data_IF_096507426302
#
_entry.id   IF_096507426302
#
_cell.length_a   1.000
_cell.length_b   1.000
_cell.length_c   1.000
_cell.angle_alpha   90.00
_cell.angle_beta   90.00
_cell.angle_gamma   90.00
#
_symmetry.space_group_name_H-M   'P 1'
#
loop_
_entity.id
_entity.type
_entity.pdbx_description
1 polymer ?
2 non-polymer ?
3 water ?
#
# COMPACT_ATOMS: atom_id res chain seq x y z
N UNK A 22 30.96 -4.14 -14.15
CA UNK A 22 30.06 -3.75 -15.23
C UNK A 22 29.23 -2.54 -14.84
N UNK A 23 28.99 -1.67 -15.82
CA UNK A 23 28.32 -0.40 -15.61
C UNK A 23 27.30 -0.10 -16.70
N UNK A 24 27.00 -1.04 -17.59
CA UNK A 24 26.08 -0.80 -18.69
C UNK A 24 25.26 -2.06 -18.89
N UNK A 25 23.99 -1.89 -19.26
CA UNK A 25 23.17 -3.02 -19.71
C UNK A 25 22.04 -2.45 -20.54
N UNK A 26 22.20 -2.53 -21.87
CA UNK A 26 21.33 -1.74 -22.73
C UNK A 26 21.46 -0.27 -22.34
N UNK A 27 20.33 0.41 -22.21
CA UNK A 27 20.32 1.81 -21.78
C UNK A 27 20.19 1.95 -20.27
N UNK A 28 20.36 0.88 -19.51
CA UNK A 28 20.54 1.00 -18.06
C UNK A 28 22.01 1.26 -17.79
N UNK A 29 22.33 2.47 -17.38
CA UNK A 29 23.70 2.91 -17.22
C UNK A 29 23.84 3.52 -15.83
N UNK A 30 24.95 3.19 -15.15
CA UNK A 30 25.14 3.64 -13.78
C UNK A 30 25.23 5.17 -13.69
N UNK A 31 24.66 5.72 -12.62
CA UNK A 31 24.48 7.14 -12.34
C UNK A 31 23.23 7.67 -13.01
N UNK A 32 22.50 6.87 -13.79
CA UNK A 32 21.25 7.36 -14.35
C UNK A 32 20.17 7.49 -13.27
N UNK A 33 19.23 8.38 -13.53
CA UNK A 33 18.05 8.46 -12.70
C UNK A 33 17.08 7.36 -13.07
N UNK A 34 16.42 6.81 -12.06
CA UNK A 34 15.52 5.69 -12.23
C UNK A 34 14.43 5.70 -11.14
N UNK A 35 13.36 4.96 -11.40
CA UNK A 35 12.36 4.62 -10.41
C UNK A 35 12.53 3.19 -9.92
N UNK A 36 12.45 3.02 -8.60
CA UNK A 36 12.60 1.73 -7.97
C UNK A 36 11.43 1.42 -7.04
N UNK A 37 11.11 0.14 -6.97
CA UNK A 37 9.96 -0.34 -6.19
C UNK A 37 10.43 -0.70 -4.80
N UNK A 38 9.88 -0.01 -3.78
CA UNK A 38 10.22 -0.31 -2.40
C UNK A 38 9.39 -1.46 -1.88
N UNK A 39 9.76 -1.92 -0.68
CA UNK A 39 9.20 -3.14 -0.12
C UNK A 39 7.77 -2.91 0.35
N UNK A 40 7.37 -1.64 0.44
CA UNK A 40 6.00 -1.19 0.67
C UNK A 40 5.16 -1.18 -0.60
N UNK A 41 5.70 -1.48 -1.77
CA UNK A 41 5.00 -1.54 -3.03
C UNK A 41 4.73 -0.18 -3.66
N UNK A 42 5.06 0.92 -3.01
CA UNK A 42 5.14 2.14 -3.76
C UNK A 42 6.54 2.33 -4.35
N UNK A 43 6.62 3.17 -5.38
CA UNK A 43 7.81 3.41 -6.18
C UNK A 43 8.33 4.83 -5.97
N UNK A 44 9.66 4.97 -6.00
CA UNK A 44 10.34 6.20 -5.61
C UNK A 44 11.57 6.39 -6.48
N UNK A 45 11.84 7.65 -6.72
CA UNK A 45 12.92 8.06 -7.60
C UNK A 45 14.25 7.83 -6.90
N UNK A 46 15.25 7.40 -7.65
CA UNK A 46 16.57 7.28 -7.11
C UNK A 46 17.62 7.26 -8.20
N UNK A 47 18.78 6.74 -7.84
CA UNK A 47 19.92 6.68 -8.75
C UNK A 47 20.39 5.25 -8.91
N UNK A 48 20.56 4.83 -10.15
CA UNK A 48 21.15 3.52 -10.38
C UNK A 48 22.63 3.60 -10.03
N UNK A 49 23.04 2.98 -8.92
CA UNK A 49 24.43 3.05 -8.50
C UNK A 49 25.23 1.79 -8.81
N UNK A 50 24.61 0.72 -9.29
CA UNK A 50 25.38 -0.47 -9.60
C UNK A 50 24.54 -1.44 -10.40
N UNK A 51 25.24 -2.35 -11.09
CA UNK A 51 24.65 -3.50 -11.76
C UNK A 51 25.43 -4.74 -11.32
N UNK A 52 24.70 -5.79 -10.94
CA UNK A 52 25.25 -7.00 -10.32
C UNK A 52 24.70 -8.21 -11.05
N UNK A 53 25.59 -9.16 -11.36
CA UNK A 53 25.13 -10.44 -11.86
C UNK A 53 24.66 -11.28 -10.68
N UNK A 54 23.46 -11.86 -10.79
CA UNK A 54 22.97 -12.86 -9.86
C UNK A 54 22.31 -13.97 -10.69
N UNK A 55 22.69 -15.22 -10.39
CA UNK A 55 22.28 -16.34 -11.21
C UNK A 55 22.42 -16.00 -12.69
N UNK A 56 21.40 -16.31 -13.49
CA UNK A 56 21.48 -16.11 -14.95
C UNK A 56 21.22 -14.69 -15.43
N UNK A 57 20.93 -13.76 -14.52
CA UNK A 57 20.63 -12.40 -14.93
C UNK A 57 21.28 -11.31 -14.10
N UNK A 58 20.84 -10.08 -14.34
CA UNK A 58 21.36 -8.91 -13.66
C UNK A 58 20.33 -8.39 -12.68
N UNK A 59 20.82 -7.92 -11.53
CA UNK A 59 20.06 -7.07 -10.62
C UNK A 59 20.67 -5.66 -10.59
N UNK A 60 19.87 -4.68 -10.15
CA UNK A 60 20.17 -3.27 -10.28
C UNK A 60 20.08 -2.60 -8.92
N UNK A 61 21.17 -2.00 -8.48
CA UNK A 61 21.22 -1.41 -7.15
C UNK A 61 20.78 0.05 -7.23
N UNK A 62 19.71 0.40 -6.50
CA UNK A 62 19.12 1.73 -6.55
C UNK A 62 19.30 2.42 -5.20
N UNK A 63 19.85 3.62 -5.20
CA UNK A 63 19.86 4.45 -4.02
C UNK A 63 18.76 5.49 -4.13
N UNK A 64 17.79 5.44 -3.21
CA UNK A 64 16.58 6.24 -3.38
C UNK A 64 16.84 7.66 -2.93
N UNK A 65 16.23 8.63 -3.63
CA UNK A 65 16.33 10.02 -3.24
C UNK A 65 15.93 10.19 -1.78
N UNK A 66 14.82 9.57 -1.38
CA UNK A 66 14.24 9.73 -0.06
C UNK A 66 15.24 9.23 0.99
N UNK A 67 15.46 7.92 1.00
CA UNK A 67 16.31 7.23 1.94
C UNK A 67 16.28 5.76 1.56
N UNK A 68 17.37 5.00 1.75
CA UNK A 68 17.37 3.59 1.45
C UNK A 68 18.08 3.24 0.14
N UNK A 69 18.48 1.97 0.04
CA UNK A 69 19.05 1.34 -1.16
C UNK A 69 18.38 -0.02 -1.38
N UNK A 70 18.26 -0.46 -2.62
CA UNK A 70 17.77 -1.82 -2.86
C UNK A 70 18.45 -2.41 -4.08
N UNK A 71 18.60 -3.72 -4.07
CA UNK A 71 19.10 -4.47 -5.22
C UNK A 71 17.88 -5.09 -5.89
N UNK A 72 17.47 -4.54 -7.02
CA UNK A 72 16.17 -4.84 -7.58
C UNK A 72 16.30 -5.58 -8.91
N UNK A 73 15.42 -6.51 -9.18
CA UNK A 73 15.39 -7.08 -10.51
C UNK A 73 14.86 -6.05 -11.50
N UNK A 74 15.06 -6.35 -12.79
CA UNK A 74 14.75 -5.41 -13.85
C UNK A 74 13.28 -5.03 -13.93
N UNK A 75 12.38 -5.88 -13.49
CA UNK A 75 10.95 -5.59 -13.53
C UNK A 75 10.49 -4.77 -12.33
N UNK A 76 11.41 -4.50 -11.40
CA UNK A 76 11.16 -3.66 -10.25
C UNK A 76 11.90 -2.32 -10.31
N UNK A 77 12.18 -1.87 -11.53
CA UNK A 77 12.69 -0.54 -11.80
C UNK A 77 11.95 -0.05 -13.03
N UNK A 78 11.89 1.26 -13.16
CA UNK A 78 11.24 1.89 -14.27
C UNK A 78 12.03 3.15 -14.66
N UNK A 79 11.91 3.52 -15.92
CA UNK A 79 12.56 4.74 -16.37
C UNK A 79 11.85 5.96 -15.86
N UNK A 80 12.63 6.99 -15.68
CA UNK A 80 12.34 8.35 -15.27
C UNK A 80 11.49 9.15 -16.25
N UNK A 81 11.12 8.63 -17.42
CA UNK A 81 10.39 9.45 -18.38
C UNK A 81 9.03 8.81 -18.66
N UNK A 82 8.11 9.62 -19.23
CA UNK A 82 6.83 9.12 -19.71
C UNK A 82 7.00 8.46 -21.08
N UNK A 83 6.34 7.34 -21.32
CA UNK A 83 6.64 6.55 -22.51
C UNK A 83 5.93 7.09 -23.73
N UNK A 84 6.50 6.88 -24.93
CA UNK A 84 5.77 7.27 -26.14
C UNK A 84 4.46 6.50 -26.22
N UNK A 85 3.35 7.24 -26.26
CA UNK A 85 2.03 6.61 -26.33
C UNK A 85 2.01 5.49 -27.39
N UNK A 86 2.71 5.69 -28.52
CA UNK A 86 2.82 4.65 -29.53
C UNK A 86 3.90 3.63 -29.18
N UNK A 87 3.96 3.22 -27.92
CA UNK A 87 4.79 2.12 -27.47
C UNK A 87 4.03 1.28 -26.47
N UNK A 88 2.82 1.69 -26.09
CA UNK A 88 2.05 1.11 -25.01
C UNK A 88 0.89 0.34 -25.60
N UNK A 89 0.70 -0.85 -25.08
CA UNK A 89 -0.27 -1.77 -25.61
C UNK A 89 -1.02 -2.35 -24.42
N UNK A 90 -2.15 -2.98 -24.69
CA UNK A 90 -2.81 -3.77 -23.65
C UNK A 90 -1.86 -4.87 -23.24
N UNK A 91 -1.52 -4.92 -21.94
CA UNK A 91 -0.49 -5.79 -21.42
C UNK A 91 0.78 -5.09 -20.98
N UNK A 92 0.97 -3.83 -21.36
CA UNK A 92 2.21 -3.13 -20.96
C UNK A 92 2.32 -3.02 -19.44
N UNK A 93 3.51 -3.30 -18.93
CA UNK A 93 3.79 -3.19 -17.50
C UNK A 93 4.30 -1.79 -17.21
N UNK A 94 3.57 -1.06 -16.38
CA UNK A 94 3.86 0.35 -16.15
C UNK A 94 3.78 0.67 -14.67
N UNK A 95 4.27 1.86 -14.36
CA UNK A 95 4.06 2.52 -13.07
C UNK A 95 3.18 3.72 -13.35
N UNK A 96 2.14 3.90 -12.54
CA UNK A 96 1.19 4.98 -12.71
C UNK A 96 1.04 5.78 -11.44
N UNK A 97 0.76 7.06 -11.64
CA UNK A 97 0.39 7.93 -10.55
C UNK A 97 -0.99 7.56 -10.01
N UNK A 98 -1.06 7.47 -8.69
CA UNK A 98 -2.29 7.24 -7.97
C UNK A 98 -2.51 8.46 -7.08
N UNK A 99 -3.69 9.07 -7.15
CA UNK A 99 -3.95 10.37 -6.51
C UNK A 99 -5.02 10.16 -5.46
N UNK A 100 -4.65 10.26 -4.18
CA UNK A 100 -5.54 10.20 -3.02
C UNK A 100 -5.97 11.60 -2.63
N UNK A 101 -6.49 12.33 -3.61
CA UNK A 101 -6.90 13.69 -3.40
C UNK A 101 -5.69 14.57 -3.57
N UNK A 102 -5.10 14.90 -2.43
CA UNK A 102 -3.90 15.73 -2.38
C UNK A 102 -2.60 14.92 -2.60
N UNK A 103 -2.49 13.74 -1.99
CA UNK A 103 -1.27 12.96 -2.10
C UNK A 103 -1.15 12.31 -3.48
N UNK A 104 0.09 12.09 -3.93
CA UNK A 104 0.38 11.34 -5.16
C UNK A 104 1.33 10.21 -4.81
N UNK A 105 0.96 9.00 -5.22
CA UNK A 105 1.86 7.85 -5.10
C UNK A 105 2.14 7.22 -6.48
N UNK A 106 3.24 6.46 -6.57
CA UNK A 106 3.55 5.67 -7.74
C UNK A 106 3.40 4.19 -7.43
N UNK A 107 2.65 3.51 -8.27
CA UNK A 107 2.20 2.14 -8.05
C UNK A 107 2.15 1.40 -9.38
N UNK A 108 2.51 0.14 -9.35
CA UNK A 108 2.65 -0.67 -10.55
C UNK A 108 1.30 -1.22 -11.02
N UNK A 109 1.22 -1.51 -12.32
CA UNK A 109 -0.04 -1.89 -12.93
C UNK A 109 0.17 -2.35 -14.36
N UNK A 110 -0.96 -2.57 -15.04
CA UNK A 110 -1.01 -3.11 -16.41
C UNK A 110 -1.92 -2.22 -17.23
N UNK A 111 -1.49 -1.84 -18.44
CA UNK A 111 -2.39 -1.11 -19.34
C UNK A 111 -3.52 -2.04 -19.78
N UNK A 112 -4.75 -1.67 -19.44
CA UNK A 112 -5.93 -2.42 -19.86
C UNK A 112 -6.61 -1.82 -21.08
N UNK A 113 -6.53 -0.51 -21.28
CA UNK A 113 -7.04 0.16 -22.47
C UNK A 113 -6.08 1.27 -22.82
N UNK A 114 -5.95 1.52 -24.12
CA UNK A 114 -5.26 2.68 -24.64
C UNK A 114 -6.27 3.71 -25.12
N UNK A 115 -5.82 4.94 -25.38
CA UNK A 115 -6.75 6.04 -25.60
C UNK A 115 -7.64 5.81 -26.81
N UNK A 116 -8.92 6.15 -26.64
CA UNK A 116 -9.86 6.11 -27.74
C UNK A 116 -11.00 7.09 -27.41
N UNK A 117 -11.93 7.22 -28.36
CA UNK A 117 -13.02 8.16 -28.20
C UNK A 117 -13.82 7.85 -26.95
N UNK A 118 -14.21 6.57 -26.80
CA UNK A 118 -15.10 6.16 -25.71
C UNK A 118 -14.50 6.39 -24.32
N UNK A 119 -13.18 6.34 -24.17
CA UNK A 119 -12.60 6.60 -22.86
C UNK A 119 -12.00 7.99 -22.72
N UNK A 120 -12.30 8.90 -23.66
CA UNK A 120 -11.89 10.30 -23.52
C UNK A 120 -10.35 10.39 -23.56
N UNK A 121 -9.76 9.52 -24.39
CA UNK A 121 -8.34 9.56 -24.75
C UNK A 121 -7.45 9.39 -23.53
N UNK A 122 -7.80 8.42 -22.68
CA UNK A 122 -7.06 8.06 -21.48
C UNK A 122 -6.68 6.58 -21.53
N UNK A 123 -5.60 6.27 -20.79
CA UNK A 123 -5.17 4.90 -20.54
C UNK A 123 -5.90 4.35 -19.30
N UNK A 124 -6.46 3.17 -19.42
CA UNK A 124 -7.03 2.50 -18.25
C UNK A 124 -5.96 1.61 -17.66
N UNK A 125 -5.72 1.74 -16.36
CA UNK A 125 -4.67 1.01 -15.68
C UNK A 125 -5.31 0.06 -14.68
N UNK A 126 -4.97 -1.24 -14.78
CA UNK A 126 -5.26 -2.19 -13.72
C UNK A 126 -4.03 -2.27 -12.82
N UNK A 127 -4.11 -1.70 -11.62
CA UNK A 127 -3.01 -1.80 -10.68
C UNK A 127 -2.88 -3.19 -10.06
N UNK A 128 -1.68 -3.47 -9.55
CA UNK A 128 -1.36 -4.75 -8.90
C UNK A 128 -2.18 -5.05 -7.67
N UNK A 129 -2.74 -4.05 -6.98
CA UNK A 129 -3.61 -4.34 -5.83
C UNK A 129 -5.10 -4.41 -6.22
N UNK A 130 -5.41 -4.55 -7.52
CA UNK A 130 -6.80 -4.71 -7.95
C UNK A 130 -7.59 -3.45 -8.19
N UNK A 131 -7.00 -2.28 -8.00
CA UNK A 131 -7.69 -1.03 -8.27
C UNK A 131 -7.60 -0.72 -9.75
N UNK A 132 -8.51 0.14 -10.24
CA UNK A 132 -8.50 0.58 -11.62
C UNK A 132 -8.75 2.09 -11.76
N UNK A 133 -8.02 2.74 -12.67
CA UNK A 133 -8.28 4.16 -12.92
C UNK A 133 -7.79 4.53 -14.32
N UNK A 134 -8.33 5.62 -14.83
CA UNK A 134 -7.91 6.20 -16.08
C UNK A 134 -6.83 7.24 -15.82
N UNK A 135 -5.79 7.23 -16.64
CA UNK A 135 -4.71 8.20 -16.51
C UNK A 135 -4.31 8.69 -17.89
N UNK A 136 -3.56 9.79 -17.90
CA UNK A 136 -2.95 10.35 -19.09
C UNK A 136 -1.53 9.84 -19.25
N UNK A 137 -1.00 9.96 -20.47
CA UNK A 137 0.38 9.56 -20.78
C UNK A 137 1.38 10.19 -19.83
N UNK A 138 1.09 11.37 -19.30
CA UNK A 138 2.04 12.05 -18.44
C UNK A 138 1.97 11.57 -17.00
N UNK A 139 1.18 10.53 -16.75
CA UNK A 139 1.10 9.93 -15.43
C UNK A 139 1.64 8.50 -15.45
N UNK A 140 2.44 8.14 -16.47
CA UNK A 140 2.91 6.79 -16.66
C UNK A 140 4.41 6.72 -16.80
N UNK A 141 4.98 5.65 -16.27
CA UNK A 141 6.38 5.39 -16.43
C UNK A 141 6.56 3.95 -16.86
N UNK A 142 7.44 3.66 -17.80
CA UNK A 142 7.52 2.28 -18.28
C UNK A 142 8.51 1.46 -17.46
N UNK A 143 8.11 0.23 -17.16
CA UNK A 143 8.98 -0.68 -16.42
C UNK A 143 10.13 -1.14 -17.32
N UNK A 144 11.35 -1.11 -16.77
CA UNK A 144 12.55 -1.29 -17.59
C UNK A 144 12.57 -2.65 -18.26
N UNK A 145 12.38 -3.72 -17.49
CA UNK A 145 12.55 -5.11 -17.97
C UNK A 145 11.39 -5.99 -17.53
N UNK A 146 10.24 -5.84 -18.18
CA UNK A 146 9.07 -6.60 -17.77
C UNK A 146 9.24 -8.06 -18.14
N UNK A 147 8.43 -8.90 -17.50
CA UNK A 147 8.45 -10.31 -17.84
C UNK A 147 7.81 -10.53 -19.19
N UNK A 148 8.16 -11.66 -19.82
CA UNK A 148 7.59 -11.98 -21.12
C UNK A 148 6.09 -12.08 -21.02
N UNK A 149 5.61 -12.75 -19.99
CA UNK A 149 4.23 -12.65 -19.58
C UNK A 149 4.18 -11.57 -18.50
N UNK A 150 3.61 -10.42 -18.83
CA UNK A 150 3.82 -9.22 -18.00
C UNK A 150 3.15 -9.35 -16.64
N UNK A 151 2.05 -10.10 -16.56
CA UNK A 151 1.33 -10.33 -15.31
C UNK A 151 2.06 -11.27 -14.37
N UNK A 152 3.11 -11.93 -14.79
CA UNK A 152 3.59 -13.02 -13.95
C UNK A 152 4.30 -12.52 -12.70
N UNK A 153 4.55 -11.23 -12.58
CA UNK A 153 5.10 -10.69 -11.36
C UNK A 153 4.06 -9.92 -10.56
N UNK A 154 2.80 -10.14 -10.84
CA UNK A 154 1.73 -9.62 -9.99
C UNK A 154 1.62 -10.54 -8.80
N UNK A 155 1.79 -9.99 -7.57
CA UNK A 155 1.95 -10.84 -6.40
C UNK A 155 0.62 -11.39 -5.89
N UNK A 156 -0.40 -10.53 -5.83
CA UNK A 156 -1.74 -10.96 -5.43
C UNK A 156 -2.31 -11.88 -6.51
N UNK A 157 -2.61 -13.13 -6.13
CA UNK A 157 -2.90 -14.16 -7.14
C UNK A 157 -4.25 -13.93 -7.81
N UNK A 158 -5.25 -13.47 -7.05
CA UNK A 158 -6.54 -13.14 -7.64
C UNK A 158 -6.41 -12.02 -8.67
N UNK A 159 -5.59 -11.00 -8.39
CA UNK A 159 -5.37 -9.94 -9.37
C UNK A 159 -4.61 -10.48 -10.57
N UNK A 160 -3.57 -11.28 -10.31
CA UNK A 160 -2.81 -11.88 -11.38
C UNK A 160 -3.73 -12.67 -12.32
N UNK A 161 -4.56 -13.55 -11.75
CA UNK A 161 -5.39 -14.41 -12.60
C UNK A 161 -6.37 -13.57 -13.39
N UNK A 162 -6.97 -12.58 -12.75
CA UNK A 162 -7.83 -11.69 -13.49
C UNK A 162 -7.11 -11.02 -14.66
N UNK A 163 -5.86 -10.59 -14.45
CA UNK A 163 -5.18 -9.84 -15.52
C UNK A 163 -4.72 -10.79 -16.62
N UNK A 164 -4.20 -11.97 -16.26
CA UNK A 164 -3.94 -12.97 -17.29
C UNK A 164 -5.18 -13.24 -18.16
N UNK A 165 -6.32 -13.56 -17.54
CA UNK A 165 -7.51 -13.82 -18.37
C UNK A 165 -7.81 -12.61 -19.22
N UNK A 166 -7.72 -11.43 -18.66
CA UNK A 166 -8.08 -10.23 -19.39
C UNK A 166 -7.15 -9.97 -20.55
N UNK A 167 -5.85 -10.02 -20.31
CA UNK A 167 -4.90 -9.71 -21.39
C UNK A 167 -4.97 -10.81 -22.45
N UNK A 168 -5.04 -12.05 -22.02
CA UNK A 168 -5.15 -13.18 -22.93
C UNK A 168 -6.44 -13.16 -23.73
N UNK A 169 -7.54 -12.68 -23.14
CA UNK A 169 -8.81 -12.64 -23.84
C UNK A 169 -8.95 -11.44 -24.75
N UNK A 170 -7.91 -10.62 -24.87
CA UNK A 170 -8.14 -9.18 -24.92
C UNK A 170 -9.29 -8.53 -25.63
N UNK A 171 -9.33 -8.30 -26.94
CA UNK A 171 -10.30 -7.28 -27.36
C UNK A 171 -11.69 -7.69 -26.89
N UNK A 172 -11.91 -8.99 -26.61
CA UNK A 172 -13.05 -9.43 -25.79
C UNK A 172 -13.00 -8.66 -24.46
N UNK A 173 -14.05 -7.90 -24.14
CA UNK A 173 -14.07 -7.04 -22.96
C UNK A 173 -15.46 -7.09 -22.32
N UNK A 174 -15.83 -8.25 -21.77
CA UNK A 174 -17.18 -8.42 -21.22
C UNK A 174 -17.39 -7.52 -20.01
N UNK A 175 -18.39 -6.64 -20.13
CA UNK A 175 -18.77 -5.64 -19.16
C UNK A 175 -20.27 -5.63 -19.04
N UNK A 176 -20.76 -5.01 -18.00
CA UNK A 176 -22.19 -4.78 -17.86
C UNK A 176 -22.46 -3.32 -18.15
N UNK A 177 -23.62 -3.11 -18.75
CA UNK A 177 -24.12 -1.77 -18.94
C UNK A 177 -24.85 -1.28 -17.70
N UNK A 178 -24.60 -0.03 -17.32
CA UNK A 178 -25.19 0.53 -16.10
C UNK A 178 -25.50 2.01 -16.30
N UNK A 179 -26.58 2.47 -15.67
CA UNK A 179 -27.07 3.84 -15.81
C UNK A 179 -27.06 4.52 -14.46
N UNK A 180 -26.75 5.81 -14.48
CA UNK A 180 -26.90 6.66 -13.30
C UNK A 180 -28.22 6.38 -12.59
N UNK A 181 -28.15 6.20 -11.27
CA UNK A 181 -29.32 5.96 -10.43
C UNK A 181 -29.67 4.51 -10.22
N UNK A 182 -29.15 3.61 -11.06
CA UNK A 182 -29.46 2.19 -10.95
C UNK A 182 -29.08 1.66 -9.57
N UNK A 183 -29.98 0.88 -8.98
CA UNK A 183 -29.75 0.23 -7.70
C UNK A 183 -29.30 -1.19 -7.95
N UNK A 184 -28.17 -1.55 -7.32
CA UNK A 184 -27.58 -2.87 -7.49
C UNK A 184 -26.91 -3.22 -6.19
N UNK A 185 -26.58 -4.49 -6.07
CA UNK A 185 -25.71 -4.95 -5.01
C UNK A 185 -24.27 -4.99 -5.50
N UNK A 186 -23.36 -4.50 -4.65
CA UNK A 186 -21.94 -4.48 -4.95
C UNK A 186 -21.20 -5.15 -3.79
N UNK A 187 -20.26 -6.02 -4.12
CA UNK A 187 -19.50 -6.74 -3.11
C UNK A 187 -18.42 -5.88 -2.50
N UNK A 188 -18.11 -6.16 -1.23
CA UNK A 188 -17.01 -5.47 -0.53
C UNK A 188 -16.66 -6.30 0.69
N UNK A 189 -15.47 -6.89 0.67
CA UNK A 189 -14.97 -7.67 1.79
C UNK A 189 -15.86 -8.85 2.12
N UNK A 190 -16.32 -9.57 1.10
CA UNK A 190 -17.12 -10.77 1.28
C UNK A 190 -18.61 -10.54 1.51
N UNK A 191 -19.07 -9.31 1.46
CA UNK A 191 -20.48 -8.96 1.71
C UNK A 191 -21.01 -8.18 0.53
N UNK A 192 -22.26 -8.44 0.14
CA UNK A 192 -22.92 -7.71 -0.92
C UNK A 192 -23.81 -6.61 -0.34
N UNK A 193 -23.52 -5.38 -0.73
CA UNK A 193 -24.09 -4.21 -0.10
C UNK A 193 -25.06 -3.55 -1.07
N UNK A 194 -26.16 -3.03 -0.53
CA UNK A 194 -27.06 -2.23 -1.34
C UNK A 194 -26.33 -0.96 -1.79
N UNK A 195 -26.40 -0.66 -3.08
CA UNK A 195 -25.63 0.44 -3.62
C UNK A 195 -26.34 1.01 -4.85
N UNK A 196 -25.78 2.14 -5.32
CA UNK A 196 -26.33 2.93 -6.41
C UNK A 196 -25.24 3.33 -7.39
N UNK A 197 -25.58 3.35 -8.66
CA UNK A 197 -24.69 3.85 -9.70
C UNK A 197 -24.78 5.37 -9.74
N UNK A 198 -23.72 6.05 -9.30
CA UNK A 198 -23.69 7.50 -9.36
C UNK A 198 -23.20 8.02 -10.70
N UNK A 199 -22.21 7.37 -11.30
CA UNK A 199 -21.58 7.89 -12.50
C UNK A 199 -21.02 6.76 -13.34
N UNK A 200 -21.05 6.95 -14.66
CA UNK A 200 -20.31 6.11 -15.60
C UNK A 200 -19.27 6.99 -16.28
N UNK A 201 -18.00 6.54 -16.26
CA UNK A 201 -16.90 7.14 -16.98
C UNK A 201 -16.20 6.03 -17.75
N UNK A 202 -16.56 5.86 -19.01
CA UNK A 202 -15.91 4.85 -19.84
C UNK A 202 -16.16 3.42 -19.37
N UNK A 203 -15.09 2.69 -19.05
CA UNK A 203 -15.21 1.33 -18.55
C UNK A 203 -15.31 1.26 -17.03
N UNK A 204 -15.34 2.39 -16.36
CA UNK A 204 -15.49 2.45 -14.92
C UNK A 204 -16.88 2.98 -14.58
N UNK A 205 -17.32 2.63 -13.37
CA UNK A 205 -18.56 3.15 -12.81
C UNK A 205 -18.26 3.56 -11.36
N UNK A 206 -18.87 4.65 -10.91
CA UNK A 206 -18.73 5.06 -9.52
C UNK A 206 -19.93 4.57 -8.73
N UNK A 207 -19.67 3.78 -7.70
CA UNK A 207 -20.71 3.14 -6.91
C UNK A 207 -20.78 3.84 -5.57
N UNK A 208 -21.98 4.13 -5.13
CA UNK A 208 -22.23 4.66 -3.80
C UNK A 208 -22.79 3.54 -2.94
N UNK A 209 -22.00 3.10 -1.97
CA UNK A 209 -22.50 2.16 -0.98
C UNK A 209 -23.42 2.93 -0.03
N UNK A 210 -24.58 2.37 0.29
CA UNK A 210 -25.60 3.13 1.01
C UNK A 210 -25.47 2.99 2.53
N UNK A 211 -25.41 1.76 3.03
CA UNK A 211 -25.35 1.51 4.48
C UNK A 211 -24.39 2.44 5.21
N UNK A 212 -23.33 2.92 4.52
CA UNK A 212 -22.31 3.75 5.16
C UNK A 212 -21.79 4.89 4.29
N UNK A 213 -22.32 5.08 3.08
CA UNK A 213 -22.15 6.28 2.22
C UNK A 213 -20.82 6.37 1.43
N UNK A 214 -19.97 5.36 1.48
CA UNK A 214 -18.72 5.34 0.75
C UNK A 214 -18.90 5.30 -0.78
N UNK A 215 -18.09 6.08 -1.49
CA UNK A 215 -18.04 5.99 -2.95
C UNK A 215 -16.79 5.25 -3.40
N UNK A 216 -16.91 4.60 -4.56
CA UNK A 216 -15.80 3.78 -5.05
C UNK A 216 -15.89 3.61 -6.56
N UNK A 217 -14.77 3.83 -7.24
CA UNK A 217 -14.68 3.51 -8.66
C UNK A 217 -14.40 2.03 -8.90
N UNK A 218 -15.08 1.47 -9.90
CA UNK A 218 -15.06 0.03 -10.15
C UNK A 218 -15.17 -0.22 -11.64
N UNK A 219 -14.41 -1.21 -12.09
CA UNK A 219 -14.41 -1.64 -13.47
C UNK A 219 -15.73 -2.36 -13.82
N UNK A 220 -16.32 -2.02 -14.97
CA UNK A 220 -17.64 -2.55 -15.27
C UNK A 220 -17.58 -4.02 -15.65
N UNK A 221 -16.39 -4.59 -15.81
CA UNK A 221 -16.22 -6.03 -15.96
C UNK A 221 -15.93 -6.75 -14.68
N UNK A 222 -15.96 -6.07 -13.55
CA UNK A 222 -15.71 -6.73 -12.29
C UNK A 222 -16.92 -7.50 -11.77
N UNK A 223 -16.68 -8.72 -11.28
CA UNK A 223 -17.70 -9.53 -10.65
C UNK A 223 -18.11 -9.04 -9.29
N UNK A 224 -17.52 -7.96 -8.79
CA UNK A 224 -18.05 -7.33 -7.59
C UNK A 224 -19.39 -6.65 -7.86
N UNK A 225 -19.67 -6.31 -9.12
CA UNK A 225 -20.96 -5.80 -9.54
C UNK A 225 -21.91 -6.98 -9.74
N UNK A 226 -23.02 -7.00 -9.00
CA UNK A 226 -23.89 -8.16 -9.04
C UNK A 226 -24.34 -8.48 -10.47
N UNK A 227 -24.83 -7.53 -11.26
CA UNK A 227 -25.18 -7.88 -12.65
C UNK A 227 -24.09 -8.64 -13.40
N UNK A 228 -22.82 -8.30 -13.17
CA UNK A 228 -21.72 -8.99 -13.82
C UNK A 228 -21.48 -10.35 -13.17
N UNK A 229 -21.50 -10.38 -11.84
CA UNK A 229 -21.38 -11.62 -11.12
C UNK A 229 -22.40 -12.62 -11.62
N UNK A 230 -23.59 -12.14 -11.97
CA UNK A 230 -24.72 -12.97 -12.41
C UNK A 230 -24.77 -13.18 -13.92
N UNK A 231 -24.02 -12.41 -14.70
CA UNK A 231 -24.01 -12.56 -16.14
C UNK A 231 -23.64 -13.98 -16.51
N UNK A 232 -24.42 -14.57 -17.42
CA UNK A 232 -24.09 -15.89 -17.96
C UNK A 232 -24.74 -16.05 -19.33
N UNK B 22 -3.35 -31.21 12.86
CA UNK B 22 -3.72 -30.32 13.96
C UNK B 22 -5.13 -29.68 13.78
N UNK B 23 -5.72 -29.29 14.90
CA UNK B 23 -6.97 -28.55 14.94
C UNK B 23 -6.92 -27.34 15.86
N UNK B 24 -6.00 -27.32 16.82
CA UNK B 24 -5.76 -26.22 17.73
C UNK B 24 -4.25 -26.00 17.80
N UNK B 25 -3.86 -24.75 18.04
CA UNK B 25 -2.51 -24.43 18.47
C UNK B 25 -2.66 -23.20 19.35
N UNK B 26 -2.38 -23.33 20.64
CA UNK B 26 -2.84 -22.29 21.55
C UNK B 26 -4.32 -22.04 21.32
N UNK B 27 -4.70 -20.76 21.29
CA UNK B 27 -6.09 -20.40 21.05
C UNK B 27 -6.43 -20.22 19.57
N UNK B 28 -5.58 -20.72 18.68
CA UNK B 28 -5.86 -20.69 17.26
C UNK B 28 -6.52 -22.01 16.89
N UNK B 29 -7.76 -21.94 16.40
CA UNK B 29 -8.63 -23.08 16.26
C UNK B 29 -9.39 -22.94 14.95
N UNK B 30 -9.32 -23.97 14.13
CA UNK B 30 -9.98 -23.96 12.83
C UNK B 30 -11.45 -23.55 12.95
N UNK B 31 -11.94 -22.85 11.93
CA UNK B 31 -13.23 -22.20 11.78
C UNK B 31 -13.29 -20.85 12.49
N UNK B 32 -12.31 -20.50 13.32
CA UNK B 32 -12.35 -19.19 13.96
C UNK B 32 -12.22 -18.05 12.94
N UNK B 33 -12.77 -16.89 13.32
CA UNK B 33 -12.56 -15.65 12.59
C UNK B 33 -11.18 -15.11 12.90
N UNK B 34 -10.56 -14.47 11.91
CA UNK B 34 -9.19 -14.01 12.06
C UNK B 34 -8.87 -12.98 10.98
N UNK B 35 -7.84 -12.19 11.22
CA UNK B 35 -7.35 -11.24 10.23
C UNK B 35 -6.05 -11.76 9.62
N UNK B 36 -5.91 -11.56 8.31
CA UNK B 36 -4.74 -12.03 7.59
C UNK B 36 -4.14 -10.95 6.71
N UNK B 37 -2.83 -11.00 6.56
CA UNK B 37 -2.12 -10.01 5.76
C UNK B 37 -2.00 -10.47 4.32
N UNK B 38 -2.62 -9.75 3.38
CA UNK B 38 -2.49 -10.07 1.96
C UNK B 38 -1.13 -9.61 1.42
N UNK B 39 -0.81 -10.09 0.22
CA UNK B 39 0.46 -9.75 -0.42
C UNK B 39 0.54 -8.26 -0.73
N UNK B 40 -0.60 -7.60 -0.80
CA UNK B 40 -0.70 -6.17 -0.94
C UNK B 40 -0.34 -5.39 0.32
N UNK B 41 -0.12 -6.06 1.44
CA UNK B 41 0.21 -5.49 2.73
C UNK B 41 -1.01 -4.94 3.49
N UNK B 42 -2.20 -4.88 2.91
CA UNK B 42 -3.33 -4.55 3.76
C UNK B 42 -3.81 -5.87 4.34
N UNK B 43 -4.53 -5.79 5.45
CA UNK B 43 -5.00 -6.96 6.20
C UNK B 43 -6.51 -7.07 6.03
N UNK B 44 -7.01 -8.31 6.01
CA UNK B 44 -8.40 -8.60 5.65
C UNK B 44 -8.93 -9.77 6.47
N UNK B 45 -10.24 -9.72 6.71
CA UNK B 45 -10.90 -10.70 7.58
C UNK B 45 -11.21 -11.94 6.79
N UNK B 46 -11.02 -13.06 7.44
CA UNK B 46 -11.38 -14.36 6.89
C UNK B 46 -11.47 -15.37 8.00
N UNK B 47 -11.25 -16.63 7.63
CA UNK B 47 -11.45 -17.77 8.51
C UNK B 47 -10.19 -18.63 8.50
N UNK B 48 -9.80 -19.10 9.66
CA UNK B 48 -8.69 -20.03 9.74
C UNK B 48 -9.21 -21.40 9.35
N UNK B 49 -8.87 -21.87 8.15
CA UNK B 49 -9.38 -23.16 7.69
C UNK B 49 -8.43 -24.34 7.94
N UNK B 50 -7.14 -24.09 8.14
CA UNK B 50 -6.24 -25.19 8.48
C UNK B 50 -5.02 -24.64 9.18
N UNK B 51 -4.40 -25.53 9.93
CA UNK B 51 -3.10 -25.32 10.52
C UNK B 51 -2.14 -26.36 9.94
N UNK B 52 -0.88 -25.98 9.73
CA UNK B 52 0.10 -26.84 9.05
C UNK B 52 1.43 -26.79 9.77
N UNK B 53 1.96 -27.96 10.08
CA UNK B 53 3.26 -28.01 10.73
C UNK B 53 4.33 -27.82 9.68
N UNK B 54 5.24 -26.87 9.89
CA UNK B 54 6.34 -26.60 8.98
C UNK B 54 7.61 -26.59 9.82
N UNK B 55 8.25 -27.76 9.93
CA UNK B 55 9.45 -27.92 10.68
C UNK B 55 9.27 -27.57 12.15
N UNK B 56 10.10 -26.66 12.66
CA UNK B 56 10.04 -26.33 14.10
C UNK B 56 8.71 -25.74 14.55
N UNK B 57 7.95 -25.12 13.65
CA UNK B 57 6.77 -24.39 14.03
C UNK B 57 5.58 -24.77 13.16
N UNK B 58 4.68 -23.80 13.02
CA UNK B 58 3.40 -24.04 12.35
C UNK B 58 3.07 -22.83 11.47
N UNK B 59 2.33 -23.08 10.40
CA UNK B 59 1.76 -22.04 9.57
C UNK B 59 0.24 -22.18 9.61
N UNK B 60 -0.43 -21.09 9.20
CA UNK B 60 -1.85 -20.89 9.43
C UNK B 60 -2.51 -20.49 8.13
N UNK B 61 -3.45 -21.32 7.66
CA UNK B 61 -4.08 -21.14 6.35
C UNK B 61 -5.39 -20.39 6.49
N UNK B 62 -5.48 -19.25 5.81
CA UNK B 62 -6.61 -18.34 5.93
C UNK B 62 -7.34 -18.29 4.60
N UNK B 63 -8.66 -18.35 4.65
CA UNK B 63 -9.51 -18.10 3.50
C UNK B 63 -10.21 -16.78 3.75
N UNK B 64 -10.00 -15.83 2.86
CA UNK B 64 -10.41 -14.47 3.09
C UNK B 64 -11.87 -14.30 2.72
N UNK B 65 -12.58 -13.49 3.50
CA UNK B 65 -13.94 -13.15 3.12
C UNK B 65 -14.00 -12.63 1.68
N UNK B 66 -13.01 -11.79 1.30
CA UNK B 66 -12.87 -11.11 0.02
C UNK B 66 -12.22 -12.00 -1.05
N UNK B 67 -12.36 -13.32 -0.98
CA UNK B 67 -11.82 -14.15 -2.06
C UNK B 67 -10.29 -14.14 -2.28
N UNK B 68 -9.54 -14.78 -1.40
CA UNK B 68 -8.30 -15.45 -1.76
C UNK B 68 -7.92 -16.35 -0.59
N UNK B 69 -6.78 -17.00 -0.72
CA UNK B 69 -6.35 -17.96 0.28
C UNK B 69 -4.86 -17.82 0.51
N UNK B 70 -4.42 -17.90 1.75
CA UNK B 70 -2.99 -17.71 2.02
C UNK B 70 -2.56 -18.56 3.19
N UNK B 71 -1.36 -19.08 3.07
CA UNK B 71 -0.74 -19.83 4.13
C UNK B 71 0.26 -18.92 4.79
N UNK B 72 0.04 -18.59 6.06
CA UNK B 72 0.69 -17.45 6.71
C UNK B 72 1.41 -17.86 7.98
N UNK B 73 2.53 -17.21 8.24
CA UNK B 73 3.16 -17.41 9.53
C UNK B 73 2.40 -16.64 10.60
N UNK B 74 2.66 -17.01 11.87
CA UNK B 74 1.95 -16.51 13.02
C UNK B 74 2.02 -15.02 13.19
N UNK B 75 3.00 -14.37 12.58
CA UNK B 75 3.12 -12.94 12.76
C UNK B 75 2.38 -12.17 11.66
N UNK B 76 1.75 -12.90 10.73
CA UNK B 76 0.97 -12.35 9.64
C UNK B 76 -0.50 -12.72 9.76
N UNK B 77 -0.95 -12.98 10.99
CA UNK B 77 -2.36 -13.06 11.30
C UNK B 77 -2.57 -12.33 12.62
N UNK B 78 -3.78 -11.90 12.82
CA UNK B 78 -4.09 -11.12 14.00
C UNK B 78 -5.49 -11.52 14.43
N UNK B 79 -5.74 -11.39 15.72
CA UNK B 79 -7.06 -11.74 16.24
C UNK B 79 -8.10 -10.69 15.88
N UNK B 80 -9.30 -11.17 15.61
CA UNK B 80 -10.45 -10.32 15.32
C UNK B 80 -11.07 -9.78 16.61
N UNK B 81 -10.27 -9.22 17.50
CA UNK B 81 -10.82 -8.50 18.62
C UNK B 81 -9.83 -7.43 19.01
N UNK B 82 -10.33 -6.43 19.71
CA UNK B 82 -9.49 -5.34 20.19
C UNK B 82 -8.79 -5.75 21.49
N UNK B 83 -7.49 -5.52 21.64
CA UNK B 83 -6.81 -5.97 22.85
C UNK B 83 -7.21 -5.12 24.03
N UNK B 84 -6.88 -5.56 25.24
CA UNK B 84 -7.08 -4.69 26.39
C UNK B 84 -5.91 -3.73 26.50
N UNK B 85 -6.21 -2.45 26.70
CA UNK B 85 -5.15 -1.45 26.62
C UNK B 85 -4.27 -1.48 27.85
N UNK B 86 -3.86 -2.68 28.26
CA UNK B 86 -2.98 -2.89 29.39
C UNK B 86 -1.93 -3.90 28.98
N UNK B 87 -2.33 -4.83 28.09
CA UNK B 87 -1.37 -5.70 27.44
C UNK B 87 -0.64 -4.99 26.29
N UNK B 88 -0.95 -3.72 26.04
CA UNK B 88 -0.21 -2.98 25.01
C UNK B 88 0.92 -2.17 25.65
N UNK B 89 2.10 -2.35 25.10
CA UNK B 89 3.31 -1.70 25.55
C UNK B 89 3.99 -1.06 24.34
N UNK B 90 4.98 -0.23 24.62
CA UNK B 90 5.80 0.31 23.55
C UNK B 90 6.61 -0.81 22.93
N UNK B 91 6.40 -1.02 21.64
CA UNK B 91 7.00 -2.14 20.93
C UNK B 91 5.98 -3.19 20.50
N UNK B 92 4.77 -3.14 21.04
CA UNK B 92 3.73 -4.12 20.69
C UNK B 92 3.45 -4.12 19.19
N UNK B 93 3.28 -5.32 18.64
CA UNK B 93 2.95 -5.53 17.24
C UNK B 93 1.43 -5.59 17.05
N UNK B 94 0.92 -4.71 16.22
CA UNK B 94 -0.50 -4.54 16.06
C UNK B 94 -0.84 -4.29 14.60
N UNK B 95 -2.10 -4.53 14.32
CA UNK B 95 -2.76 -4.08 13.13
C UNK B 95 -3.69 -2.93 13.51
N UNK B 96 -3.68 -1.85 12.73
CA UNK B 96 -4.44 -0.67 13.06
C UNK B 96 -5.23 -0.15 11.86
N UNK B 97 -6.37 0.45 12.17
CA UNK B 97 -7.21 1.06 11.16
C UNK B 97 -6.52 2.33 10.66
N UNK B 98 -6.57 2.53 9.36
CA UNK B 98 -6.05 3.68 8.65
C UNK B 98 -7.18 4.21 7.79
N UNK B 99 -7.52 5.48 7.95
CA UNK B 99 -8.68 6.09 7.29
C UNK B 99 -8.21 7.00 6.15
N UNK B 100 -8.10 6.43 4.94
CA UNK B 100 -7.73 7.17 3.74
C UNK B 100 -8.97 7.78 3.12
N UNK B 101 -9.52 8.74 3.87
CA UNK B 101 -10.68 9.50 3.44
C UNK B 101 -11.97 8.76 3.69
N UNK B 102 -12.51 8.15 2.64
CA UNK B 102 -13.75 7.39 2.75
C UNK B 102 -13.48 5.91 2.99
N UNK B 103 -12.44 5.33 2.38
CA UNK B 103 -12.11 3.95 2.66
C UNK B 103 -11.45 3.83 4.04
N UNK B 104 -11.56 2.64 4.64
CA UNK B 104 -10.79 2.29 5.84
C UNK B 104 -10.01 1.02 5.54
N UNK B 105 -8.73 1.05 5.85
CA UNK B 105 -7.83 -0.08 5.57
C UNK B 105 -7.21 -0.57 6.86
N UNK B 106 -6.78 -1.81 6.86
CA UNK B 106 -6.04 -2.37 7.98
C UNK B 106 -4.59 -2.54 7.58
N UNK B 107 -3.68 -2.06 8.43
CA UNK B 107 -2.27 -2.07 8.11
C UNK B 107 -1.46 -2.30 9.38
N UNK B 108 -0.32 -2.95 9.24
CA UNK B 108 0.45 -3.29 10.42
C UNK B 108 1.34 -2.15 10.88
N UNK B 109 1.72 -2.22 12.14
CA UNK B 109 2.64 -1.30 12.75
C UNK B 109 2.98 -1.70 14.18
N UNK B 110 3.61 -0.75 14.86
CA UNK B 110 4.17 -0.90 16.19
C UNK B 110 3.56 0.18 17.06
N UNK B 111 3.22 -0.17 18.29
CA UNK B 111 2.80 0.84 19.27
C UNK B 111 4.00 1.66 19.68
N UNK B 112 3.91 2.97 19.45
CA UNK B 112 4.97 3.89 19.81
C UNK B 112 4.72 4.67 21.09
N UNK B 113 3.46 4.84 21.49
CA UNK B 113 3.06 5.54 22.70
C UNK B 113 1.76 4.92 23.21
N UNK B 114 1.67 4.75 24.52
CA UNK B 114 0.43 4.29 25.14
C UNK B 114 -0.36 5.49 25.60
N UNK B 115 -1.64 5.30 25.98
CA UNK B 115 -2.49 6.44 26.36
C UNK B 115 -1.93 7.23 27.54
N UNK B 116 -2.00 8.56 27.43
CA UNK B 116 -1.73 9.43 28.58
C UNK B 116 -2.35 10.81 28.33
N UNK B 117 -2.06 11.73 29.25
CA UNK B 117 -2.74 13.02 29.20
C UNK B 117 -2.27 13.81 27.99
N UNK B 118 -0.97 13.80 27.73
CA UNK B 118 -0.46 14.56 26.58
C UNK B 118 -1.14 14.14 25.29
N UNK B 119 -1.23 12.84 25.02
CA UNK B 119 -1.77 12.39 23.74
C UNK B 119 -3.28 12.18 23.80
N UNK B 120 -3.92 12.57 24.90
CA UNK B 120 -5.37 12.53 25.05
C UNK B 120 -5.89 11.09 25.06
N UNK B 121 -5.17 10.24 25.81
CA UNK B 121 -5.53 8.84 26.04
C UNK B 121 -5.64 8.04 24.75
N UNK B 122 -4.63 8.18 23.88
CA UNK B 122 -4.56 7.48 22.59
C UNK B 122 -3.26 6.72 22.45
N UNK B 123 -3.25 5.84 21.45
CA UNK B 123 -2.08 5.06 21.04
C UNK B 123 -1.46 5.69 19.82
N UNK B 124 -0.16 5.97 19.90
CA UNK B 124 0.60 6.38 18.74
C UNK B 124 1.07 5.12 18.01
N UNK B 125 0.76 5.04 16.72
CA UNK B 125 1.12 3.90 15.88
C UNK B 125 2.09 4.37 14.80
N UNK B 126 3.24 3.70 14.75
CA UNK B 126 4.20 3.76 13.66
C UNK B 126 3.94 2.57 12.75
N UNK B 127 3.35 2.86 11.61
CA UNK B 127 3.06 1.82 10.65
C UNK B 127 4.30 1.33 9.91
N UNK B 128 4.16 0.16 9.29
CA UNK B 128 5.28 -0.46 8.61
C UNK B 128 5.76 0.33 7.39
N UNK B 129 4.95 1.24 6.84
CA UNK B 129 5.39 2.08 5.75
C UNK B 129 5.86 3.45 6.21
N UNK B 130 6.14 3.63 7.50
CA UNK B 130 6.66 4.92 7.96
C UNK B 130 5.61 5.97 8.32
N UNK B 131 4.33 5.73 8.06
CA UNK B 131 3.32 6.65 8.48
C UNK B 131 3.13 6.57 10.00
N UNK B 132 2.55 7.62 10.54
CA UNK B 132 2.34 7.72 11.99
C UNK B 132 0.96 8.29 12.30
N UNK B 133 0.25 7.71 13.26
CA UNK B 133 -1.06 8.28 13.59
C UNK B 133 -1.51 7.87 14.99
N UNK B 134 -2.35 8.72 15.60
CA UNK B 134 -2.99 8.40 16.88
C UNK B 134 -4.29 7.64 16.62
N UNK B 135 -4.51 6.57 17.40
CA UNK B 135 -5.70 5.73 17.28
C UNK B 135 -6.14 5.35 18.68
N UNK B 136 -7.36 4.84 18.78
CA UNK B 136 -7.94 4.32 20.01
C UNK B 136 -7.85 2.80 20.08
N UNK B 137 -8.00 2.27 21.31
CA UNK B 137 -7.99 0.82 21.52
C UNK B 137 -8.93 0.12 20.55
N UNK B 138 -10.03 0.77 20.18
CA UNK B 138 -11.04 0.12 19.37
C UNK B 138 -10.70 0.13 17.89
N UNK B 139 -9.52 0.65 17.52
CA UNK B 139 -9.02 0.61 16.16
C UNK B 139 -7.78 -0.26 16.01
N UNK B 140 -7.53 -1.15 17.00
CA UNK B 140 -6.31 -1.95 17.06
C UNK B 140 -6.65 -3.43 17.17
N UNK B 141 -5.78 -4.25 16.57
CA UNK B 141 -5.88 -5.69 16.67
C UNK B 141 -4.52 -6.30 16.97
N UNK B 142 -4.45 -7.24 17.90
CA UNK B 142 -3.15 -7.81 18.27
C UNK B 142 -2.72 -8.84 17.25
N UNK B 143 -1.48 -8.75 16.80
CA UNK B 143 -0.95 -9.81 15.99
C UNK B 143 -0.79 -11.07 16.85
N UNK B 144 -1.15 -12.21 16.29
CA UNK B 144 -1.21 -13.45 17.07
C UNK B 144 0.16 -13.89 17.61
N UNK B 145 1.18 -13.94 16.76
CA UNK B 145 2.47 -14.48 17.18
C UNK B 145 3.59 -13.56 16.74
N UNK B 146 3.74 -12.43 17.41
CA UNK B 146 4.80 -11.51 17.02
C UNK B 146 6.15 -12.17 17.21
N UNK B 147 7.19 -11.54 16.67
CA UNK B 147 8.52 -12.05 16.91
C UNK B 147 9.07 -11.47 18.21
N UNK B 148 10.02 -12.20 18.78
CA UNK B 148 10.68 -11.79 20.02
C UNK B 148 11.09 -10.33 19.98
N UNK B 149 11.84 -9.95 18.96
CA UNK B 149 12.08 -8.54 18.66
C UNK B 149 11.05 -8.15 17.59
N UNK B 150 10.07 -7.35 18.01
CA UNK B 150 8.85 -7.16 17.23
C UNK B 150 9.10 -6.47 15.90
N UNK B 151 10.12 -5.63 15.80
CA UNK B 151 10.41 -4.90 14.57
C UNK B 151 11.09 -5.73 13.49
N UNK B 152 11.44 -6.97 13.77
CA UNK B 152 12.27 -7.73 12.82
C UNK B 152 11.52 -8.22 11.60
N UNK B 153 10.20 -8.18 11.58
CA UNK B 153 9.46 -8.51 10.38
C UNK B 153 8.98 -7.24 9.65
N UNK B 154 9.56 -6.09 9.98
CA UNK B 154 9.30 -4.88 9.23
C UNK B 154 10.16 -4.96 7.98
N UNK B 155 9.51 -5.02 6.82
CA UNK B 155 10.20 -5.31 5.56
C UNK B 155 11.06 -4.14 5.10
N UNK B 156 10.53 -2.94 5.18
CA UNK B 156 11.28 -1.77 4.73
C UNK B 156 12.40 -1.51 5.71
N UNK B 157 13.64 -1.52 5.22
CA UNK B 157 14.80 -1.52 6.11
C UNK B 157 14.95 -0.19 6.81
N UNK B 158 14.74 0.91 6.10
CA UNK B 158 14.87 2.19 6.76
C UNK B 158 13.82 2.34 7.87
N UNK B 159 12.62 1.76 7.69
CA UNK B 159 11.61 1.87 8.73
C UNK B 159 11.93 0.93 9.87
N UNK B 160 12.39 -0.26 9.54
CA UNK B 160 12.78 -1.21 10.56
C UNK B 160 13.83 -0.61 11.48
N UNK B 161 14.80 0.10 10.89
CA UNK B 161 15.93 0.61 11.69
C UNK B 161 15.46 1.72 12.63
N UNK B 162 14.62 2.62 12.13
CA UNK B 162 14.07 3.66 12.98
C UNK B 162 13.34 3.05 14.16
N UNK B 163 12.46 2.07 13.89
CA UNK B 163 11.70 1.43 14.96
C UNK B 163 12.64 0.82 15.99
N UNK B 164 13.63 0.08 15.53
CA UNK B 164 14.59 -0.51 16.45
C UNK B 164 15.31 0.54 17.28
N UNK B 165 15.80 1.61 16.67
CA UNK B 165 16.40 2.69 17.47
C UNK B 165 15.38 3.27 18.43
N UNK B 166 14.19 3.58 17.94
CA UNK B 166 13.15 4.16 18.78
C UNK B 166 12.87 3.30 20.00
N UNK B 167 12.62 2.01 19.79
CA UNK B 167 12.21 1.17 20.91
C UNK B 167 13.39 0.94 21.83
N UNK B 168 14.60 0.90 21.29
CA UNK B 168 15.78 0.67 22.11
C UNK B 168 16.10 1.90 22.96
N UNK B 169 16.03 3.10 22.38
CA UNK B 169 16.27 4.31 23.18
C UNK B 169 15.11 4.66 24.10
N UNK B 170 14.08 3.84 24.15
CA UNK B 170 12.72 4.32 24.08
C UNK B 170 12.49 5.53 24.92
N UNK B 171 12.50 5.42 26.23
CA UNK B 171 11.92 6.53 26.97
C UNK B 171 12.54 7.82 26.47
N UNK B 172 13.81 7.76 26.00
CA UNK B 172 14.45 8.87 25.30
C UNK B 172 13.79 9.08 23.96
N UNK B 173 13.31 10.29 23.70
CA UNK B 173 12.56 10.58 22.47
C UNK B 173 12.78 12.01 22.04
N UNK B 174 13.87 12.27 21.32
CA UNK B 174 14.17 13.64 20.95
C UNK B 174 13.09 14.15 20.01
N UNK B 175 12.53 15.30 20.34
CA UNK B 175 11.52 15.92 19.51
C UNK B 175 11.83 17.39 19.41
N UNK B 176 11.19 18.02 18.44
CA UNK B 176 11.36 19.42 18.11
C UNK B 176 10.12 20.20 18.54
N UNK B 177 10.29 21.38 19.15
CA UNK B 177 9.15 22.20 19.53
C UNK B 177 8.69 23.07 18.34
N UNK B 178 7.45 22.87 17.91
CA UNK B 178 6.90 23.65 16.80
C UNK B 178 5.64 24.38 17.24
N UNK B 179 5.41 25.52 16.62
CA UNK B 179 4.24 26.33 16.98
C UNK B 179 3.46 26.62 15.71
N UNK B 180 2.14 26.61 15.85
CA UNK B 180 1.29 26.86 14.70
C UNK B 180 1.71 28.17 14.02
N UNK B 181 1.62 28.19 12.70
CA UNK B 181 2.08 29.30 11.89
C UNK B 181 3.55 29.31 11.56
N UNK B 182 4.37 28.63 12.34
CA UNK B 182 5.81 28.60 12.12
C UNK B 182 6.14 28.13 10.69
N UNK B 183 7.09 28.80 10.06
CA UNK B 183 7.50 28.42 8.73
C UNK B 183 8.76 27.59 8.84
N UNK B 184 8.77 26.41 8.21
CA UNK B 184 9.93 25.52 8.19
C UNK B 184 10.02 24.82 6.85
N UNK B 185 11.15 24.18 6.63
CA UNK B 185 11.28 23.28 5.49
C UNK B 185 11.08 21.84 5.93
N UNK B 186 10.31 21.10 5.13
CA UNK B 186 10.03 19.70 5.35
C UNK B 186 10.46 18.88 4.15
N UNK B 187 11.06 17.73 4.41
CA UNK B 187 11.55 16.84 3.38
C UNK B 187 10.39 16.04 2.80
N UNK B 188 10.46 15.78 1.50
CA UNK B 188 9.55 14.86 0.84
C UNK B 188 10.23 14.39 -0.42
N UNK B 189 10.46 13.09 -0.49
CA UNK B 189 11.02 12.45 -1.67
C UNK B 189 12.36 13.04 -2.06
N UNK B 190 13.23 13.26 -1.06
CA UNK B 190 14.58 13.77 -1.31
C UNK B 190 14.70 15.27 -1.53
N UNK B 191 13.59 16.00 -1.62
CA UNK B 191 13.58 17.45 -1.73
C UNK B 191 13.15 18.07 -0.42
N UNK B 192 13.68 19.25 -0.12
CA UNK B 192 13.22 20.08 1.00
C UNK B 192 12.27 21.17 0.50
N UNK B 193 11.07 21.19 1.05
CA UNK B 193 9.99 22.04 0.60
C UNK B 193 9.63 23.08 1.64
N UNK B 194 9.27 24.27 1.17
CA UNK B 194 8.73 25.30 2.03
C UNK B 194 7.41 24.82 2.62
N UNK B 195 7.23 25.03 3.92
CA UNK B 195 6.04 24.49 4.53
C UNK B 195 5.72 25.30 5.78
N UNK B 196 4.56 25.02 6.33
CA UNK B 196 4.08 25.73 7.49
C UNK B 196 3.45 24.75 8.44
N UNK B 197 3.69 24.98 9.72
CA UNK B 197 3.05 24.23 10.79
C UNK B 197 1.61 24.71 10.96
N UNK B 198 0.66 23.79 10.79
CA UNK B 198 -0.75 24.06 10.90
C UNK B 198 -1.30 23.75 12.28
N UNK B 199 -0.72 22.78 12.96
CA UNK B 199 -1.37 22.24 14.13
C UNK B 199 -0.40 21.27 14.80
N UNK B 200 -0.44 21.20 16.11
CA UNK B 200 0.33 20.23 16.88
C UNK B 200 -0.66 19.40 17.68
N UNK B 201 -0.57 18.07 17.54
CA UNK B 201 -1.35 17.10 18.33
C UNK B 201 -0.37 16.14 18.99
N UNK B 202 -0.13 16.31 20.28
CA UNK B 202 0.80 15.45 20.98
C UNK B 202 2.19 15.35 20.35
N UNK B 203 2.54 14.18 19.83
CA UNK B 203 3.87 13.96 19.27
C UNK B 203 3.88 14.12 17.78
N UNK B 204 2.77 14.55 17.21
CA UNK B 204 2.66 14.77 15.79
C UNK B 204 2.43 16.24 15.51
N UNK B 205 2.72 16.60 14.28
CA UNK B 205 2.53 17.95 13.82
C UNK B 205 1.95 17.82 12.42
N UNK B 206 0.91 18.58 12.15
CA UNK B 206 0.34 18.64 10.81
C UNK B 206 1.07 19.73 10.05
N UNK B 207 1.63 19.36 8.92
CA UNK B 207 2.48 20.23 8.13
C UNK B 207 1.77 20.49 6.82
N UNK B 208 1.72 21.75 6.43
CA UNK B 208 1.17 22.16 5.15
C UNK B 208 2.30 22.52 4.21
N UNK B 209 2.40 21.80 3.09
CA UNK B 209 3.39 22.07 2.08
C UNK B 209 2.86 23.16 1.19
N UNK B 210 3.63 24.23 1.01
CA UNK B 210 3.07 25.45 0.42
C UNK B 210 3.01 25.40 -1.08
N UNK B 211 3.85 24.59 -1.71
CA UNK B 211 3.86 24.53 -3.17
C UNK B 211 2.54 23.96 -3.69
N UNK B 212 2.08 22.86 -3.11
CA UNK B 212 0.93 22.14 -3.65
C UNK B 212 -0.22 22.06 -2.66
N UNK B 213 -0.15 22.77 -1.55
CA UNK B 213 -1.15 22.82 -0.48
C UNK B 213 -1.49 21.45 0.14
N UNK B 214 -0.63 20.46 -0.01
CA UNK B 214 -0.83 19.16 0.62
C UNK B 214 -0.53 19.19 2.13
N UNK B 215 -1.31 18.45 2.90
CA UNK B 215 -1.11 18.33 4.33
C UNK B 215 -0.64 16.93 4.70
N UNK B 216 0.04 16.84 5.82
CA UNK B 216 0.64 15.58 6.22
C UNK B 216 0.99 15.67 7.68
N UNK B 217 0.59 14.66 8.44
CA UNK B 217 0.97 14.54 9.84
C UNK B 217 2.31 13.84 9.93
N UNK B 218 3.16 14.32 10.83
CA UNK B 218 4.57 13.93 10.91
C UNK B 218 4.97 13.89 12.37
N UNK B 219 5.62 12.80 12.75
CA UNK B 219 6.18 12.66 14.09
C UNK B 219 7.17 13.78 14.36
N UNK B 220 7.12 14.36 15.56
CA UNK B 220 7.94 15.53 15.83
C UNK B 220 9.39 15.18 16.11
N UNK B 221 9.73 13.89 16.19
CA UNK B 221 11.12 13.46 16.19
C UNK B 221 11.66 13.00 14.84
N UNK B 222 10.98 13.33 13.75
CA UNK B 222 11.39 12.90 12.41
C UNK B 222 12.38 13.90 11.83
N UNK B 223 13.43 13.38 11.22
CA UNK B 223 14.43 14.25 10.58
C UNK B 223 13.95 14.83 9.27
N UNK B 224 12.76 14.48 8.81
CA UNK B 224 12.15 15.18 7.70
C UNK B 224 11.78 16.61 8.07
N UNK B 225 11.64 16.92 9.36
CA UNK B 225 11.43 18.30 9.76
C UNK B 225 12.81 18.96 9.90
N UNK B 226 13.01 20.08 9.18
CA UNK B 226 14.33 20.71 9.16
C UNK B 226 14.89 20.99 10.54
N UNK B 227 14.14 21.55 11.49
CA UNK B 227 14.72 21.80 12.82
C UNK B 227 15.17 20.54 13.49
N UNK B 228 14.55 19.41 13.16
CA UNK B 228 14.99 18.14 13.72
C UNK B 228 16.24 17.66 12.97
N UNK B 229 16.24 17.87 11.67
CA UNK B 229 17.37 17.49 10.85
C UNK B 229 18.64 18.20 11.31
N UNK B 230 18.51 19.46 11.69
CA UNK B 230 19.70 20.23 12.05
C UNK B 230 20.17 19.92 13.47
N UNK B 231 19.27 19.91 14.45
CA UNK B 231 19.59 19.45 15.82
C UNK B 231 20.53 18.25 15.81
N UNK B 232 20.17 17.19 15.07
CA UNK B 232 21.04 16.04 14.79
C UNK B 232 22.25 16.44 13.94
X LIG C 1 -10.33 -1.98 -4.80
X LIG C 1 -10.00 0.13 -4.15
X LIG C 1 -1.72 2.68 -2.00
X LIG C 1 -1.78 4.04 -1.71
X LIG C 1 -0.78 4.64 -1.00
X LIG C 1 0.36 2.51 -0.85
X LIG C 1 -3.24 1.48 -6.31
X LIG C 1 -2.51 2.21 -4.30
X LIG C 1 -2.85 1.98 -2.82
X LIG C 1 -4.15 2.49 -2.46
X LIG C 1 -5.17 1.80 -3.31
X LIG C 1 -4.81 1.91 -4.81
X LIG C 1 -7.67 1.66 -3.52
X LIG C 1 -8.75 -0.49 -4.23
X LIG C 1 -8.89 -1.80 -4.62
X LIG C 1 -10.14 1.59 -3.75
X LIG C 1 -8.97 3.67 -3.07
X LIG C 1 0.30 3.87 -0.57
X LIG C 1 -0.65 1.90 -1.58
X LIG C 1 -3.49 1.41 -5.13
X LIG C 1 -6.49 2.45 -3.20
X LIG C 1 -7.52 0.28 -3.92
X LIG C 1 -10.96 -0.84 -4.51
X LIG C 1 -8.94 2.30 -3.46
X LIG C 1 -11.21 2.19 -3.68
X LIG C 1 -10.75 -2.78 -5.05
X LIG C 1 -2.50 4.53 -2.01
X LIG C 1 -0.83 5.55 -0.80
X LIG C 1 1.09 2.01 -0.56
X LIG C 1 -2.33 1.17 -6.46
X LIG C 1 -3.31 2.39 -6.62
X LIG C 1 -3.85 0.92 -6.81
X LIG C 1 -1.61 1.90 -4.49
X LIG C 1 -2.59 3.15 -4.51
X LIG C 1 -2.83 1.02 -2.65
X LIG C 1 -4.19 3.45 -2.62
X LIG C 1 -4.32 2.30 -1.52
X LIG C 1 -5.23 0.87 -3.06
X LIG C 1 -5.46 1.41 -5.34
X LIG C 1 -4.85 2.85 -5.08
X LIG C 1 -8.22 -2.43 -4.75
X LIG C 1 -8.54 3.77 -2.20
X LIG C 1 -9.89 3.95 -3.01
X LIG C 1 -8.50 4.20 -3.72
X LIG C 1 0.97 4.28 -0.08
X LIG C 1 -0.62 0.99 -1.77
X LIG C 1 -6.56 3.28 -2.98
X LIG C 1 -11.81 -0.72 -4.54
X LIG D 1 4.79 9.18 5.12
X LIG D 1 2.63 9.40 4.62
X LIG D 1 -2.05 2.30 2.18
X LIG D 1 -1.54 1.11 1.68
X LIG D 1 -2.40 0.31 0.95
X LIG D 1 -4.24 1.89 1.27
X LIG D 1 -0.41 3.17 6.55
X LIG D 1 -1.21 2.73 4.51
X LIG D 1 -1.04 3.16 3.02
X LIG D 1 -1.22 4.56 2.76
X LIG D 1 -0.26 5.24 3.69
X LIG D 1 -0.51 4.87 5.19
X LIG D 1 0.48 7.59 4.03
X LIG D 1 2.89 8.03 4.62
X LIG D 1 4.23 7.84 4.90
X LIG D 1 1.22 9.90 4.33
X LIG D 1 -1.14 9.42 3.78
X LIG D 1 -3.74 0.70 0.76
X LIG D 1 -3.35 2.67 2.01
X LIG D 1 -0.24 3.47 5.38
X LIG D 1 -0.58 6.67 3.68
X LIG D 1 1.82 7.08 4.27
X LIG D 1 3.83 10.06 4.97
X LIG D 1 0.17 8.96 4.06
X LIG D 1 0.96 11.09 4.38
X LIG D 1 5.68 9.37 5.34
X LIG D 1 -0.65 0.88 1.83
X LIG D 1 -2.08 -0.48 0.59
X LIG D 1 -5.11 2.15 1.14
X LIG D 1 0.26 3.61 7.11
X LIG D 1 -0.31 2.20 6.66
X LIG D 1 -1.29 3.43 6.84
X LIG D 1 -1.04 1.79 4.58
X LIG D 1 -2.12 2.93 4.79
X LIG D 1 -0.14 2.93 2.74
X LIG D 1 -2.13 4.82 2.96
X LIG D 1 -1.00 4.76 1.84
X LIG D 1 0.65 5.08 3.43
X LIG D 1 -1.42 5.06 5.43
X LIG D 1 0.10 5.38 5.74
X LIG D 1 4.68 7.03 4.94
X LIG D 1 -1.42 9.10 2.91
X LIG D 1 -1.15 10.39 3.79
X LIG D 1 -1.74 9.08 4.46
X LIG D 1 -4.30 0.14 0.25
X LIG D 1 -3.65 3.48 2.37
X LIG D 1 -1.38 6.95 3.54
X LIG D 1 3.91 10.91 5.04
#
# INVERSE_FOLDING_TARGET
GSSHHHHHHSSGENLYFQGGELSKDGDLIVSMRILGKKRTKTWHKGTLIAIQTVGPGKKYKVKFDNKGKSLLSGNHIAYDYHPPADKLYVGSRVVAKYKDGNQVWLYAGIVAETPNVKNKLRFLIFFDDGYASYVTQSELYPICRPLKKTWEDIEDISCRDFIEEYVTAYPNRPMVLLKSGQLIKTEWEGTWWKSRVEEVDGSLVRILFLDDKRCEWIYRGSTRLEPMFSMKTSSASALE
GSSHHHHHHSSGENLYFQGGELSKDGDLIVSMRILGKKRTKTWHKGTLIAIQTVGPGKKYKVKFDNKGKSLLSGNHIAYDYHPPADKLYVGSRVVAKYKDGNQVWLYAGIVAETPNVKNKLRFLIFFDDGYASYVTQSELYPICRPLKKTWEDIEDISCRDFIEEYVTAYPNRPMVLLKSGQLIKTEWEGTWWKSRVEEVDGSLVRILFLDDKRCEWIYRGSTRLEPMFSMKTSSASALE
FNC C13 C15 C20 C21 C22 C24 C01 C03 C04 C05 C06 C07 C09 C11 C12 C16 C19 C23 C25 N02 N08 N10 N14 N18 O17 H131 H211 H221 H241 H012 H013 H011 H032 H031 H041 H051 H052 H061 H071 H072 H121 H191 H193 H192 H231 H251 H081 H141
FNC C13 C15 C20 C21 C22 C24 C01 C03 C04 C05 C06 C07 C09 C11 C12 C16 C19 C23 C25 N02 N08 N10 N14 N18 O17 H131 H211 H221 H241 H012 H013 H011 H032 H031 H041 H051 H052 H061 H071 H072 H121 H191 H193 H192 H231 H251 H081 H141
#
